data_IF_423364311087
#
_entry.id   IF_423364311087
#
_cell.length_a   1.000
_cell.length_b   1.000
_cell.length_c   1.000
_cell.angle_alpha   90.00
_cell.angle_beta   90.00
_cell.angle_gamma   90.00
#
_symmetry.space_group_name_H-M   'P 1'
#
loop_
_entity.id
_entity.type
_entity.pdbx_description
1 polymer ?
#
# COMPACT_ATOMS: atom_id res chain seq x y z
N UNK A 1 -7.66 -2.08 21.09
CA UNK A 1 -7.52 -3.26 21.23
C UNK A 1 -5.71 -3.51 21.53
N UNK A 2 -5.26 -3.81 22.78
CA UNK A 2 -3.92 -3.97 23.06
C UNK A 2 -3.57 -5.86 22.95
N UNK A 3 -2.96 -6.16 21.48
CA UNK A 3 -2.60 -7.19 21.28
C UNK A 3 -1.24 -7.66 22.05
N UNK A 4 -1.48 -8.18 23.03
CA UNK A 4 -0.30 -8.69 23.42
C UNK A 4 0.19 -10.10 23.17
N UNK A 5 1.22 -10.44 22.29
CA UNK A 5 1.88 -11.26 21.40
C UNK A 5 2.66 -12.17 22.70
N UNK A 6 2.12 -13.27 22.77
CA UNK A 6 3.21 -14.29 23.77
C UNK A 6 3.43 -15.82 23.12
N UNK A 7 4.34 -15.84 23.18
CA UNK A 7 4.56 -17.82 22.51
C UNK A 7 4.45 -18.49 23.84
N UNK A 8 4.50 -18.24 24.88
CA UNK A 8 3.77 -19.09 26.38
C UNK A 8 2.61 -18.24 26.90
N UNK A 9 1.86 -18.27 27.21
CA UNK A 9 0.85 -18.09 28.03
C UNK A 9 1.62 -16.89 29.28
N UNK A 10 2.12 -15.78 29.35
CA UNK A 10 1.94 -15.64 30.38
C UNK A 10 0.76 -14.97 30.97
N UNK A 11 0.76 -15.76 32.25
CA UNK A 11 -0.68 -15.17 32.94
C UNK A 11 -0.16 -14.41 34.00
N UNK A 12 -0.79 -12.98 33.21
CA UNK A 12 -1.18 -11.95 33.88
C UNK A 12 -2.48 -12.21 34.67
N UNK A 13 -2.56 -12.16 35.82
CA UNK A 13 -3.65 -12.35 36.83
C UNK A 13 -4.98 -10.84 36.36
N UNK A 14 -5.00 -9.69 35.98
CA UNK A 14 -5.76 -8.92 35.42
C UNK A 14 -4.27 -7.97 34.14
N UNK A 15 -5.55 -8.10 33.04
CA UNK A 15 -5.65 -7.55 31.99
C UNK A 15 -6.19 -5.60 31.88
N UNK A 16 -6.10 -4.90 31.48
CA UNK A 16 -6.46 -3.58 31.65
C UNK A 16 -7.99 -3.95 30.53
N UNK A 17 -8.93 -3.21 30.97
CA UNK A 17 -10.33 -3.23 30.38
C UNK A 17 -10.18 -3.62 28.80
N UNK A 18 -9.04 -2.90 28.19
CA UNK A 18 -9.24 -2.93 26.56
C UNK A 18 -7.92 -3.61 26.28
N UNK A 19 -7.25 -4.36 26.96
CA UNK A 19 -6.08 -5.48 26.51
C UNK A 19 -6.92 -6.87 26.75
N UNK A 20 -6.87 -7.47 24.80
CA UNK A 20 -6.84 -9.17 24.88
C UNK A 20 -5.96 -9.86 25.18
N UNK A 21 -5.65 -10.61 25.73
CA UNK A 21 -5.00 -11.98 25.54
C UNK A 21 -5.09 -12.58 24.57
N UNK A 22 -4.31 -12.50 23.20
CA UNK A 22 -5.07 -13.09 22.09
C UNK A 22 -3.26 -14.06 21.52
N UNK A 23 -3.12 -15.63 21.88
CA UNK A 23 -2.19 -16.10 21.23
C UNK A 23 -2.42 -16.33 19.80
N UNK A 24 -1.16 -15.86 19.28
CA UNK A 24 -1.66 -16.22 17.62
C UNK A 24 -1.87 -17.29 17.78
N UNK A 25 -3.38 -17.99 17.28
CA UNK A 25 -3.11 -19.38 16.53
C UNK A 25 -2.48 -20.24 15.70
N UNK A 26 -1.38 -20.05 15.65
CA UNK A 26 -0.65 -21.45 15.55
C UNK A 26 -0.53 -22.15 16.24
N UNK A 27 -1.21 -23.34 15.88
CA UNK A 27 -1.32 -24.44 17.26
C UNK A 27 -0.40 -25.45 16.38
N UNK A 28 0.37 -25.72 17.23
CA UNK A 28 1.81 -26.66 17.12
C UNK A 28 2.84 -25.58 16.14
N UNK A 29 3.99 -26.65 16.72
CA UNK A 29 4.74 -26.85 15.60
C UNK A 29 4.51 -27.58 14.58
N UNK A 30 5.30 -26.82 13.49
CA UNK A 30 5.20 -27.69 12.63
C UNK A 30 5.99 -27.84 11.08
N UNK A 31 6.45 -29.07 10.73
CA UNK A 31 7.35 -28.91 9.60
C UNK A 31 7.02 -28.39 8.64
N UNK A 32 6.96 -27.11 7.98
CA UNK A 32 6.86 -26.37 6.65
C UNK A 32 7.76 -26.93 6.03
N UNK A 33 6.84 -27.80 4.77
CA UNK A 33 8.29 -28.22 3.88
C UNK A 33 8.01 -26.80 2.40
N UNK A 34 9.44 -26.11 2.30
CA UNK A 34 9.41 -25.18 1.19
C UNK A 34 10.72 -25.32 0.56
N UNK A 35 10.59 -24.24 -0.75
CA UNK A 35 12.07 -24.27 -1.37
C UNK A 35 12.48 -23.18 -2.12
N UNK A 36 13.83 -22.89 -1.63
CA UNK A 36 14.52 -21.81 -1.88
C UNK A 36 14.74 -21.29 -3.37
N UNK A 37 14.62 -20.32 -3.78
CA UNK A 37 14.77 -20.00 -4.97
C UNK A 37 15.53 -18.93 -5.06
N UNK A 38 16.78 -18.71 -5.37
CA UNK A 38 18.06 -17.69 -5.95
C UNK A 38 17.75 -16.97 -7.15
N UNK A 39 17.14 -15.59 -7.22
CA UNK A 39 17.18 -15.32 -8.42
C UNK A 39 17.77 -13.54 -8.41
N UNK A 40 18.44 -13.72 -9.56
CA UNK A 40 19.46 -12.26 -10.13
C UNK A 40 18.27 -11.38 -10.62
N UNK A 41 17.95 -9.87 -9.70
CA UNK A 41 16.96 -9.12 -9.60
C UNK A 41 17.71 -7.76 -10.25
N UNK A 42 19.51 -7.52 -10.11
CA UNK A 42 19.62 -6.50 -11.02
C UNK A 42 19.58 -6.70 -12.78
N UNK A 43 19.38 -5.27 -13.26
CA UNK A 43 19.22 -5.30 -14.56
C UNK A 43 20.45 -5.55 -15.18
N UNK A 44 20.95 -6.38 -16.44
CA UNK A 44 22.27 -6.49 -17.11
C UNK A 44 22.75 -4.99 -17.58
N UNK A 45 22.51 -4.42 -17.49
CA UNK A 45 22.85 -2.91 -18.17
C UNK A 45 23.34 -2.49 -17.06
N UNK A 46 23.25 -2.64 -15.74
CA UNK A 46 23.65 -1.75 -14.51
C UNK A 46 25.14 -2.64 -13.98
N UNK A 47 25.54 -3.68 -14.22
CA UNK A 47 26.57 -4.00 -14.17
C UNK A 47 26.76 -4.55 -12.35
N UNK A 48 26.25 -4.73 -11.48
CA UNK A 48 25.47 -4.80 -10.37
C UNK A 48 25.29 -6.25 -10.41
N UNK A 49 25.37 -7.19 -9.37
CA UNK A 49 25.00 -8.62 -9.31
C UNK A 49 24.68 -7.97 -7.84
N UNK A 50 23.20 -8.13 -7.84
CA UNK A 50 22.15 -7.88 -7.05
C UNK A 50 21.09 -9.38 -6.73
N UNK A 51 21.23 -10.31 -5.87
CA UNK A 51 20.71 -11.65 -5.67
C UNK A 51 19.65 -11.44 -4.52
N UNK A 52 18.80 -11.96 -4.78
CA UNK A 52 17.52 -12.58 -3.55
C UNK A 52 17.24 -14.11 -3.75
N UNK A 53 17.31 -14.45 -2.68
CA UNK A 53 16.44 -15.83 -1.98
C UNK A 53 15.04 -15.66 -1.32
N UNK A 54 14.14 -15.99 -2.30
CA UNK A 54 12.68 -16.72 -1.84
C UNK A 54 12.34 -17.56 -1.67
N UNK A 55 11.90 -17.47 -0.81
CA UNK A 55 11.43 -19.25 -0.09
C UNK A 55 9.66 -19.14 -0.39
N UNK A 56 9.49 -20.36 -1.22
CA UNK A 56 7.93 -20.68 -1.03
C UNK A 56 7.80 -22.00 -1.48
N UNK A 57 6.07 -22.12 -1.23
CA UNK A 57 5.87 -23.40 -1.14
C UNK A 57 5.78 -23.92 -2.61
N UNK A 58 5.69 -22.93 -3.67
CA UNK A 58 5.25 -22.77 -5.03
C UNK A 58 6.12 -24.43 -5.91
N UNK A 59 5.09 -25.25 -6.77
CA UNK A 59 5.81 -26.19 -7.71
C UNK A 59 6.62 -26.08 -8.24
N UNK A 60 7.94 -26.10 -8.54
CA UNK A 60 9.14 -26.18 -9.57
C UNK A 60 8.69 -26.08 -11.15
N UNK A 61 7.99 -26.86 -11.55
CA UNK A 61 7.48 -26.92 -12.82
C UNK A 61 6.55 -25.98 -13.66
N UNK A 62 5.60 -25.41 -12.18
CA UNK A 62 4.68 -24.31 -13.31
C UNK A 62 5.20 -23.11 -12.60
N UNK A 63 6.02 -23.04 -11.54
CA UNK A 63 7.09 -21.58 -11.43
C UNK A 63 8.30 -22.10 -11.37
N UNK A 64 9.34 -21.68 -12.56
CA UNK A 64 10.04 -21.55 -13.00
C UNK A 64 10.85 -20.29 -12.26
N UNK A 65 12.45 -20.07 -12.08
CA UNK A 65 12.84 -19.05 -11.47
C UNK A 65 12.63 -17.93 -12.26
N UNK A 66 12.34 -17.62 -13.46
CA UNK A 66 11.77 -16.60 -13.98
C UNK A 66 10.53 -16.29 -14.15
N UNK A 67 9.64 -17.03 -13.85
CA UNK A 67 8.41 -17.27 -13.49
C UNK A 67 8.34 -16.16 -11.81
N UNK A 68 9.11 -17.39 -10.83
CA UNK A 68 9.31 -16.20 -9.39
C UNK A 68 9.93 -15.19 -9.43
N UNK A 69 11.04 -14.96 -10.62
CA UNK A 69 10.97 -13.85 -10.79
C UNK A 69 10.34 -12.31 -11.47
N UNK A 70 9.40 -12.85 -12.03
CA UNK A 70 8.11 -11.71 -12.27
C UNK A 70 7.36 -11.46 -11.39
N UNK A 71 6.97 -12.74 -10.18
CA UNK A 71 6.32 -12.23 -9.37
C UNK A 71 6.47 -11.31 -8.40
N UNK A 72 7.97 -11.58 -8.32
CA UNK A 72 8.42 -11.05 -6.88
C UNK A 72 8.96 -9.37 -7.79
N UNK A 73 8.29 -9.15 -8.85
CA UNK A 73 8.82 -8.12 -9.24
C UNK A 73 7.22 -7.21 -8.95
N UNK A 74 6.50 -7.90 -8.90
CA UNK A 74 4.85 -7.41 -8.86
C UNK A 74 4.86 -7.22 -7.67
N UNK A 75 5.88 -7.45 -6.59
CA UNK A 75 5.78 -6.96 -4.81
C UNK A 75 5.82 -5.35 -4.93
N UNK A 76 6.58 -5.27 -5.95
CA UNK A 76 6.97 -3.28 -6.13
C UNK A 76 5.46 -2.40 -6.14
N UNK A 77 4.65 -2.80 -7.32
CA UNK A 77 3.18 -2.50 -7.46
C UNK A 77 2.91 -2.27 -6.20
N UNK A 78 2.31 -3.46 -5.54
CA UNK A 78 2.03 -3.17 -3.85
C UNK A 78 2.21 -1.84 -2.83
N UNK A 79 4.03 -2.20 -2.76
CA UNK A 79 4.32 -1.41 -2.12
C UNK A 79 4.14 0.19 -2.18
N UNK A 80 4.19 0.46 -3.69
CA UNK A 80 3.73 1.48 -4.16
C UNK A 80 2.76 2.39 -4.10
N UNK A 81 1.35 1.09 -3.83
CA UNK A 81 0.11 1.66 -3.65
C UNK A 81 0.00 1.81 -2.07
N UNK A 82 0.68 0.56 -1.18
CA UNK A 82 0.55 1.66 0.01
C UNK A 82 1.24 2.92 0.34
N UNK A 83 2.31 3.19 -0.23
CA UNK A 83 2.45 4.16 -0.45
C UNK A 83 1.75 5.38 -0.47
N UNK A 84 0.86 4.94 -1.52
CA UNK A 84 0.16 6.48 -1.97
C UNK A 84 -1.08 6.14 -0.81
N UNK A 85 -1.71 5.09 -0.20
CA UNK A 85 -2.66 4.97 0.63
C UNK A 85 -2.22 5.52 2.11
N UNK A 86 -0.41 5.56 2.56
CA UNK A 86 -0.29 6.04 3.65
C UNK A 86 -0.15 7.56 3.56
N UNK A 87 0.37 8.20 2.31
CA UNK A 87 1.28 9.49 2.11
C UNK A 87 0.37 10.31 1.27
N UNK A 88 -0.26 9.52 0.32
CA UNK A 88 -1.08 10.77 -0.53
C UNK A 88 -2.47 10.93 0.23
N UNK A 89 -3.32 10.19 0.43
CA UNK A 89 -4.35 9.73 0.99
C UNK A 89 -3.92 10.29 2.79
N UNK A 90 -3.32 10.12 3.50
CA UNK A 90 -3.00 10.57 5.14
C UNK A 90 -3.37 9.47 5.89
N UNK A 91 -2.81 7.96 5.46
CA UNK A 91 -3.60 6.65 6.41
C UNK A 91 -2.34 6.71 7.24
N UNK A 92 -1.66 7.39 7.51
CA UNK A 92 -0.77 7.18 8.91
C UNK A 92 -1.23 8.43 9.73
N UNK A 93 -2.41 9.19 9.92
CA UNK A 93 -2.47 10.93 10.45
C UNK A 93 -3.98 10.82 10.70
N UNK A 94 -3.76 9.73 12.14
CA UNK A 94 -5.03 9.72 12.74
C UNK A 94 -5.54 10.75 13.72
N UNK A 95 -7.25 11.11 13.64
CA UNK A 95 -7.97 12.15 13.99
C UNK A 95 -8.22 11.32 15.85
N UNK A 96 -8.49 10.18 15.66
CA UNK A 96 -8.83 9.32 16.96
C UNK A 96 -7.50 8.81 17.62
N UNK A 97 -7.98 8.62 18.87
CA UNK A 97 -6.65 7.93 19.72
C UNK A 97 -7.86 6.86 20.47
N UNK A 98 -8.96 6.16 19.83
CA UNK A 98 -9.50 4.82 20.40
C UNK A 98 -9.18 3.98 19.18
N UNK A 99 -9.42 2.79 19.46
CA UNK A 99 -8.99 2.07 18.52
C UNK A 99 -9.82 1.80 17.93
N UNK A 100 -11.34 1.88 17.51
CA UNK A 100 -11.98 1.23 17.51
C UNK A 100 -12.12 2.58 15.84
N UNK A 101 -12.50 3.73 16.58
CA UNK A 101 -12.39 4.74 15.47
C UNK A 101 -11.28 4.76 14.63
N UNK A 102 -10.07 4.62 14.81
CA UNK A 102 -8.99 4.51 14.06
C UNK A 102 -9.45 3.24 12.94
N UNK A 103 -10.09 2.19 13.74
CA UNK A 103 -10.24 1.32 12.36
C UNK A 103 -11.26 1.96 11.55
N UNK A 104 -11.74 2.58 12.12
CA UNK A 104 -12.81 3.42 11.08
C UNK A 104 -12.46 4.41 9.84
N UNK A 105 -11.03 5.02 10.61
CA UNK A 105 -10.49 5.47 9.52
C UNK A 105 -10.03 4.95 8.76
N UNK A 106 -9.33 3.86 8.91
CA UNK A 106 -8.20 3.14 8.28
C UNK A 106 -9.50 2.34 7.22
N UNK A 107 -10.60 2.02 7.63
CA UNK A 107 -11.49 1.65 6.67
C UNK A 107 -12.08 2.44 5.61
N UNK A 108 -12.11 4.08 6.15
CA UNK A 108 -12.39 5.13 5.39
C UNK A 108 -11.27 5.55 4.38
N UNK A 109 -9.98 5.36 4.57
CA UNK A 109 -9.15 5.83 3.72
C UNK A 109 -9.11 4.75 2.41
N UNK A 110 -9.33 3.47 3.11
CA UNK A 110 -9.40 2.29 2.18
C UNK A 110 -10.18 2.53 0.90
N UNK A 111 -11.53 2.73 1.23
CA UNK A 111 -12.80 3.27 0.67
C UNK A 111 -12.08 4.26 -0.16
N UNK A 112 -12.14 5.12 0.65
CA UNK A 112 -11.12 6.17 -0.75
C UNK A 112 -10.59 6.50 -1.74
N UNK A 113 -9.21 5.47 -1.28
CA UNK A 113 -8.33 4.75 -2.28
C UNK A 113 -9.21 4.05 -3.58
N UNK A 114 -9.91 3.33 -2.91
CA UNK A 114 -10.46 2.45 -4.15
C UNK A 114 -11.55 3.00 -5.32
N UNK A 115 -11.73 4.60 -4.50
CA UNK A 115 -12.91 5.69 -5.12
C UNK A 115 -11.74 6.02 -6.34
N UNK A 116 -10.83 6.72 -5.58
CA UNK A 116 -9.66 7.68 -6.15
C UNK A 116 -9.14 6.71 -7.68
N UNK A 117 -8.74 5.65 -7.18
CA UNK A 117 -8.50 4.34 -8.17
C UNK A 117 -9.89 4.56 -9.64
N UNK A 118 -10.55 4.19 -9.04
CA UNK A 118 -11.91 3.82 -10.05
C UNK A 118 -12.22 5.03 -10.82
N UNK A 119 -12.11 6.51 -9.97
CA UNK A 119 -12.53 7.45 -10.70
C UNK A 119 -10.90 7.95 -11.84
N UNK A 120 -9.50 7.45 -11.57
CA UNK A 120 -8.85 7.43 -12.08
C UNK A 120 -8.66 6.95 -13.66
N UNK A 121 -9.07 5.64 -13.19
CA UNK A 121 -9.45 4.74 -14.53
C UNK A 121 -10.25 5.33 -15.79
N UNK A 122 -10.72 5.93 -15.11
CA UNK A 122 -12.19 6.45 -16.11
C UNK A 122 -11.39 7.78 -16.94
N UNK A 123 -10.81 8.35 -16.39
CA UNK A 123 -9.99 9.74 -16.78
C UNK A 123 -9.30 9.44 -17.98
N UNK A 124 -9.27 10.41 -18.84
CA UNK A 124 -8.17 10.25 -20.11
C UNK A 124 -7.12 10.96 -20.24
N UNK A 125 -6.04 10.34 -20.31
CA UNK A 125 -5.05 10.62 -20.09
C UNK A 125 -3.79 11.03 -21.64
N UNK A 126 -3.74 12.47 -21.81
CA UNK A 126 -3.92 13.04 -23.17
C UNK A 126 -2.02 12.16 -23.39
N UNK A 127 -1.79 11.78 -24.41
CA UNK A 127 -0.16 10.88 -24.86
C UNK A 127 0.11 11.57 -26.48
N UNK A 128 0.14 12.57 -26.78
CA UNK A 128 0.84 13.86 -28.01
C UNK A 128 2.02 13.91 -27.65
N UNK A 129 2.61 13.42 -28.79
CA UNK A 129 4.11 14.01 -29.17
C UNK A 129 5.44 13.82 -27.72
N UNK A 130 4.86 12.85 -26.67
CA UNK A 130 5.34 12.42 -25.65
C UNK A 130 6.62 11.24 -25.69
N UNK A 131 7.76 11.68 -25.15
CA UNK A 131 9.07 11.07 -24.68
C UNK A 131 8.66 9.80 -23.87
N UNK A 132 7.58 9.61 -23.27
CA UNK A 132 7.61 8.61 -22.19
C UNK A 132 5.53 8.67 -21.84
N UNK A 133 5.14 7.36 -21.48
CA UNK A 133 4.28 7.55 -21.30
C UNK A 133 3.66 7.93 -20.27
N UNK A 134 2.34 8.78 -20.54
CA UNK A 134 2.04 9.67 -18.65
C UNK A 134 1.34 8.78 -18.23
N UNK A 135 0.86 8.77 -16.86
CA UNK A 135 -0.22 8.42 -16.09
C UNK A 135 -0.79 9.76 -14.96
N UNK A 136 -1.62 9.75 -14.65
CA UNK A 136 -2.24 10.81 -13.67
C UNK A 136 -1.45 10.54 -12.12
N UNK A 137 -1.56 11.69 -11.87
CA UNK A 137 -1.10 11.67 -10.44
C UNK A 137 -1.83 12.15 -9.62
N UNK A 138 -2.00 10.55 -9.57
CA UNK A 138 -2.83 10.16 -8.20
C UNK A 138 -3.35 11.30 -6.83
N UNK A 139 -1.55 11.72 -6.58
CA UNK A 139 -1.77 12.84 -5.29
C UNK A 139 -2.96 13.99 -5.68
N UNK A 140 -3.16 14.65 -6.67
CA UNK A 140 -3.72 15.43 -6.97
C UNK A 140 -4.87 14.76 -7.43
N UNK A 141 -5.51 13.96 -7.84
CA UNK A 141 -6.63 13.32 -7.52
C UNK A 141 -7.17 13.48 -6.41
N UNK A 142 -6.33 12.61 -5.30
CA UNK A 142 -6.96 12.79 -4.05
C UNK A 142 -7.40 13.79 -3.45
N UNK A 143 -6.63 15.25 -3.97
CA UNK A 143 -7.14 16.13 -3.46
C UNK A 143 -8.25 17.08 -3.93
N UNK A 144 -8.52 16.59 -5.55
CA UNK A 144 -9.77 17.38 -6.33
C UNK A 144 -10.94 16.48 -5.62
N UNK A 145 -10.62 15.45 -5.54
CA UNK A 145 -11.83 14.62 -5.21
C UNK A 145 -12.02 14.77 -4.11
N UNK A 146 -11.31 14.75 -2.70
CA UNK A 146 -11.67 14.97 -1.46
C UNK A 146 -12.95 16.44 -1.95
N UNK A 147 -11.87 17.33 -2.85
CA UNK A 147 -12.67 18.57 -1.98
C UNK A 147 -14.42 18.74 -3.08
N UNK A 148 -14.77 17.67 -3.63
CA UNK A 148 -15.73 17.48 -4.10
C UNK A 148 -16.69 16.36 -3.41
N UNK A 149 -16.38 16.17 -2.37
CA UNK A 149 -17.21 15.10 -1.48
C UNK A 149 -18.24 15.88 -1.34
N UNK A 150 -18.36 16.75 -0.47
CA UNK A 150 -19.88 17.73 0.22
C UNK A 150 -20.46 18.02 -0.97
N UNK A 151 -20.38 17.57 -2.20
CA UNK A 151 -21.14 18.37 -3.15
C UNK A 151 -22.37 17.09 -3.48
N UNK A 152 -23.36 17.21 -4.18
CA UNK A 152 -24.20 16.34 -4.76
C UNK A 152 -23.68 15.82 -6.19
N UNK A 153 -23.76 14.39 -5.99
CA UNK A 153 -23.02 13.45 -7.29
C UNK A 153 -24.28 14.05 -8.88
N UNK A 154 -23.93 14.79 -9.27
CA UNK A 154 -24.14 14.87 -11.20
C UNK A 154 -23.37 14.63 -12.07
N UNK A 155 -23.85 14.04 -12.89
CA UNK A 155 -22.87 13.89 -14.12
C UNK A 155 -21.99 14.99 -14.80
N UNK A 156 -22.64 16.13 -14.67
CA UNK A 156 -21.96 16.94 -15.27
C UNK A 156 -20.73 17.75 -14.01
N UNK A 157 -20.87 17.40 -12.71
CA UNK A 157 -19.86 17.34 -11.83
C UNK A 157 -19.06 16.27 -11.99
N UNK A 158 -19.40 15.10 -12.37
CA UNK A 158 -18.10 14.07 -12.51
C UNK A 158 -17.33 14.29 -13.39
N UNK A 159 -17.68 14.64 -14.89
CA UNK A 159 -16.93 14.75 -15.94
C UNK A 159 -16.03 16.02 -15.62
N UNK A 160 -16.74 17.58 -15.31
CA UNK A 160 -15.92 18.56 -14.43
C UNK A 160 -14.81 17.72 -13.71
N UNK A 161 -15.13 16.94 -12.77
CA UNK A 161 -13.69 16.22 -11.85
C UNK A 161 -12.51 15.34 -13.02
N UNK A 162 -13.45 14.80 -13.93
CA UNK A 162 -12.20 14.02 -14.89
C UNK A 162 -11.43 14.77 -16.04
N UNK A 163 -11.68 15.75 -16.24
CA UNK A 163 -11.17 16.54 -17.04
C UNK A 163 -9.91 17.41 -15.74
N UNK A 164 -10.57 17.75 -15.11
CA UNK A 164 -9.41 18.30 -13.86
C UNK A 164 -8.46 17.55 -13.97
N UNK A 165 -8.89 15.90 -13.61
CA UNK A 165 -7.78 15.37 -13.40
C UNK A 165 -6.53 14.94 -14.24
N UNK A 166 -7.27 14.66 -15.66
CA UNK A 166 -6.85 14.98 -16.25
C UNK A 166 -6.04 15.49 -17.15
N UNK A 167 -5.49 17.10 -16.27
CA UNK A 167 -4.56 18.02 -16.09
C UNK A 167 -3.41 17.50 -15.46
N UNK A 168 -3.22 16.70 -14.69
CA UNK A 168 -2.31 16.88 -14.00
C UNK A 168 -1.57 14.95 -13.97
N UNK A 169 -0.87 15.04 -15.05
CA UNK A 169 -0.02 13.87 -15.63
C UNK A 169 0.94 13.96 -14.69
N UNK A 170 1.92 12.67 -14.98
CA UNK A 170 3.29 12.28 -14.44
C UNK A 170 3.81 11.37 -15.56
N UNK A 171 5.30 11.81 -15.80
CA UNK A 171 5.76 10.64 -17.10
C UNK A 171 6.38 9.35 -16.16
N UNK A 172 5.88 8.20 -16.73
CA UNK A 172 6.42 6.60 -16.31
C UNK A 172 8.20 6.85 -16.98
N UNK A 173 8.97 6.55 -15.96
CA UNK A 173 10.08 6.87 -16.26
C UNK A 173 10.28 4.98 -16.23
N UNK A 174 11.12 4.13 -17.22
CA UNK A 174 11.20 2.71 -17.01
C UNK A 174 12.51 2.54 -16.52
N UNK A 175 12.87 1.66 -15.99
CA UNK A 175 14.39 1.72 -14.98
C UNK A 175 14.29 2.41 -13.76
N UNK A 176 13.83 3.27 -13.39
CA UNK A 176 13.69 3.79 -11.69
C UNK A 176 13.87 3.23 -10.74
N UNK A 177 14.81 3.31 -9.78
CA UNK A 177 15.38 2.35 -8.73
C UNK A 177 15.16 3.34 -7.46
N UNK A 178 14.66 2.87 -6.83
CA UNK A 178 14.34 3.66 -5.21
C UNK A 178 15.27 2.75 -4.21
N UNK A 179 16.16 3.37 -3.66
CA UNK A 179 17.21 2.54 -2.79
C UNK A 179 16.08 2.14 -1.90
N UNK A 180 16.17 0.96 -0.90
CA UNK A 180 15.15 0.43 0.16
C UNK A 180 15.68 0.60 1.20
N UNK A 181 15.32 2.02 2.02
CA UNK A 181 15.02 2.46 3.57
C UNK A 181 14.35 2.22 4.70
N UNK A 182 14.97 0.99 5.41
CA UNK A 182 14.29 0.51 6.68
C UNK A 182 14.00 0.91 7.36
N UNK A 183 13.64 2.37 7.71
CA UNK A 183 13.54 3.32 8.96
C UNK A 183 12.07 2.89 9.55
N UNK A 184 11.72 2.28 10.82
CA UNK A 184 10.59 1.84 11.43
C UNK A 184 9.67 3.92 11.71
N UNK A 185 9.03 3.38 11.28
CA UNK A 185 8.16 4.80 11.43
C UNK A 185 6.75 4.81 12.21
N UNK A 186 6.56 5.34 13.06
CA UNK A 186 5.49 5.59 14.15
C UNK A 186 4.36 6.36 13.33
N UNK A 187 2.75 5.85 13.33
CA UNK A 187 1.80 6.87 12.96
C UNK A 187 1.91 8.12 13.69
N UNK A 188 1.41 9.34 13.10
CA UNK A 188 1.15 10.61 13.46
C UNK A 188 -0.08 10.81 14.37
N UNK A 189 -0.85 10.62 15.23
CA UNK A 189 -1.73 10.96 16.03
C UNK A 189 -1.92 12.82 15.71
N UNK A 190 -3.01 13.63 15.34
CA UNK A 190 -3.08 15.04 15.74
C UNK A 190 -3.35 14.97 17.15
N UNK A 191 -3.06 16.22 17.75
CA UNK A 191 -3.27 16.66 19.13
C UNK A 191 -4.64 17.05 18.84
N UNK A 192 -5.94 16.98 19.01
CA UNK A 192 -7.01 17.80 18.86
C UNK A 192 -7.20 18.34 20.50
N UNK A 193 -5.86 19.00 21.06
CA UNK A 193 -6.32 19.94 22.27
C UNK A 193 -5.71 21.20 21.75
N UNK A 194 -6.26 21.72 20.83
CA UNK A 194 -6.53 23.47 20.54
C UNK A 194 -7.87 23.54 20.28
N UNK A 195 -7.97 25.13 22.04
CA UNK A 195 -9.07 25.05 22.34
C UNK A 195 -10.11 26.02 21.18
#
# INVERSE_FOLDING_TARGET
>A
MHLILHYRHHYKKYFSKNTQDASWDFEKLCTVKFRACKVRISDPDTGKDEWEVLLTNLNRQEFPLPRMKKLYHLRWGIESSFRKLKYDLGCIQFHSKQDNFIEMEIYAHMIMFNTVSQINAQAYVPQRHCKYTYIINFKMSCRIIHKQYNYSSTDTTFLKILRRISRYTVPVRPGRKDKRYIKVKAPVCFLYRVA
#
